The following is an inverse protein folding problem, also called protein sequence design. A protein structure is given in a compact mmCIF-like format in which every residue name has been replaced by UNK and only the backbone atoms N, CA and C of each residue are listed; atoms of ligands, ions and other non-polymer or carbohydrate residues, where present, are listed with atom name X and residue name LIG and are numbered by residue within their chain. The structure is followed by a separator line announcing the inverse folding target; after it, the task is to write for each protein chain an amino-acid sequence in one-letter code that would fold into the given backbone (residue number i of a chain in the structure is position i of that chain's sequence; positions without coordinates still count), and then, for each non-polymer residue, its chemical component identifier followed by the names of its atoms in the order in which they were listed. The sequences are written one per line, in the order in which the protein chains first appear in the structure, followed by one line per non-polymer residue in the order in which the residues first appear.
data_IF_433435993440
#
_entry.id   IF_433435993440
#
_cell.length_a   1.000
_cell.length_b   1.000
_cell.length_c   1.000
_cell.angle_alpha   90.00
_cell.angle_beta   90.00
_cell.angle_gamma   90.00
#
_symmetry.space_group_name_H-M   'P 1'
#
loop_
_entity.id
_entity.type
_entity.pdbx_description
1 polymer ?
#
# COMPACT_ATOMS: atom_id res chain seq x y z
N UNK A 1 -10.50 2.47 -1.84
CA UNK A 1 -9.60 3.62 -0.53
C UNK A 1 -10.78 4.29 0.15
N UNK A 2 -10.38 5.14 1.19
CA UNK A 2 -11.38 5.80 1.81
C UNK A 2 -10.82 7.09 2.15
N UNK A 3 -11.38 8.26 1.52
CA UNK A 3 -10.93 9.94 1.28
C UNK A 3 -11.71 10.63 2.99
N UNK A 4 -10.10 10.77 3.52
CA UNK A 4 -11.05 12.00 4.91
C UNK A 4 -10.00 12.83 4.49
N UNK A 5 -10.97 13.64 4.07
CA UNK A 5 -10.72 14.94 4.12
C UNK A 5 -10.56 15.68 5.66
N UNK A 6 -9.25 16.39 5.91
CA UNK A 6 -9.43 17.01 6.91
C UNK A 6 -10.66 18.47 7.13
N UNK A 7 -11.13 18.67 8.20
CA UNK A 7 -11.87 19.07 8.40
C UNK A 7 -11.89 20.67 8.18
N UNK A 8 -10.05 21.13 8.79
CA UNK A 8 -10.20 22.44 8.77
C UNK A 8 -8.97 22.55 7.08
N UNK A 9 -9.35 21.91 6.66
CA UNK A 9 -8.97 21.96 5.20
C UNK A 9 -7.64 21.66 5.22
N UNK A 10 -6.95 21.36 3.60
CA UNK A 10 -5.22 20.53 3.74
C UNK A 10 -4.93 20.85 2.20
N UNK A 11 -3.99 21.09 1.74
CA UNK A 11 -3.19 20.93 0.32
C UNK A 11 -3.04 19.48 -0.12
N UNK A 12 -2.53 18.98 1.40
CA UNK A 12 -1.20 17.87 1.57
C UNK A 12 -1.69 16.90 1.63
N UNK A 13 -1.71 15.76 1.10
CA UNK A 13 -2.56 14.16 1.67
C UNK A 13 -1.36 12.90 2.13
N UNK A 14 -1.58 12.16 2.92
CA UNK A 14 -0.88 10.70 2.71
C UNK A 14 -1.87 9.62 2.35
N UNK A 15 -1.16 8.63 1.27
CA UNK A 15 -1.71 7.45 0.53
C UNK A 15 -1.30 6.44 2.02
N UNK A 16 -2.31 6.31 2.79
CA UNK A 16 -2.23 5.57 3.96
C UNK A 16 -2.61 3.78 3.42
N UNK A 17 -1.51 2.95 3.69
CA UNK A 17 -1.85 1.48 3.70
C UNK A 17 -1.42 1.46 5.18
N UNK A 18 -2.47 1.60 6.28
CA UNK A 18 -2.34 1.66 7.40
C UNK A 18 -2.95 0.12 8.32
N UNK A 19 -3.98 -0.45 7.57
CA UNK A 19 -4.78 -1.50 7.84
C UNK A 19 -5.60 -2.41 6.60
N UNK A 20 -6.40 -3.14 7.41
CA UNK A 20 -7.11 -4.99 6.23
C UNK A 20 -8.18 -4.00 5.50
N UNK A 21 -8.74 -3.21 5.64
CA UNK A 21 -9.47 -2.01 5.12
C UNK A 21 -9.40 -0.47 5.21
N UNK A 22 -9.76 -0.30 4.11
CA UNK A 22 -9.36 1.53 3.99
C UNK A 22 -9.87 2.05 5.05
N UNK A 23 -11.45 0.84 5.91
CA UNK A 23 -12.04 2.72 6.74
C UNK A 23 -12.18 1.27 8.19
N UNK A 24 -11.51 0.45 8.43
CA UNK A 24 -10.84 0.08 9.38
C UNK A 24 -10.93 0.78 10.88
N UNK A 25 -10.50 0.18 12.31
CA UNK A 25 -10.06 0.76 13.35
C UNK A 25 -8.53 1.52 12.81
N UNK A 26 -7.57 0.94 12.36
CA UNK A 26 -6.08 1.12 12.29
C UNK A 26 -5.82 2.57 11.38
N UNK A 27 -7.15 2.36 9.94
CA UNK A 27 -7.02 3.40 8.88
C UNK A 27 -7.36 4.99 9.91
N UNK A 28 -8.74 4.29 10.61
CA UNK A 28 -9.53 5.69 11.06
C UNK A 28 -8.64 6.43 12.22
N UNK A 29 -7.60 5.62 12.56
CA UNK A 29 -6.60 6.28 14.25
C UNK A 29 -5.66 7.22 12.74
N UNK A 30 -5.22 6.28 12.09
CA UNK A 30 -4.28 6.90 10.90
C UNK A 30 -4.50 8.05 9.92
N UNK A 31 -5.68 8.18 9.92
CA UNK A 31 -6.29 9.57 8.99
C UNK A 31 -6.49 10.69 10.33
N UNK A 32 -6.83 10.45 11.73
CA UNK A 32 -7.02 10.85 12.58
C UNK A 32 -5.71 11.90 12.99
N UNK A 33 -4.58 11.10 12.96
CA UNK A 33 -2.93 11.53 13.36
C UNK A 33 -2.85 12.41 11.74
N UNK A 34 -2.49 12.23 11.21
CA UNK A 34 -2.55 13.05 9.86
C UNK A 34 -3.89 14.43 9.80
N UNK A 35 -5.09 14.30 10.10
CA UNK A 35 -5.70 15.28 10.36
C UNK A 35 -5.09 16.64 11.76
N UNK A 36 -4.71 15.43 12.34
CA UNK A 36 -3.93 16.51 13.82
C UNK A 36 -2.35 17.06 13.47
N UNK A 37 -2.25 16.91 12.39
CA UNK A 37 -1.18 17.75 11.31
C UNK A 37 -1.33 17.91 10.24
N UNK A 38 -2.63 18.85 9.87
CA UNK A 38 -3.43 19.27 8.85
C UNK A 38 -2.96 18.99 7.58
N UNK A 39 -3.14 17.13 7.47
CA UNK A 39 -3.01 16.85 6.27
C UNK A 39 -3.98 15.87 6.24
N UNK A 40 -4.95 15.54 4.52
CA UNK A 40 -5.43 14.66 4.55
C UNK A 40 -5.87 13.29 4.70
N UNK A 41 -5.91 12.57 4.35
CA UNK A 41 -5.31 10.83 4.20
C UNK A 41 -6.67 10.08 3.06
N UNK A 42 -5.76 9.21 2.23
CA UNK A 42 -6.66 8.19 1.10
C UNK A 42 -5.85 7.23 2.27
N UNK A 43 -6.58 6.09 2.55
CA UNK A 43 -6.68 5.02 3.23
C UNK A 43 -6.90 4.17 2.12
N UNK A 44 -5.71 3.58 2.14
CA UNK A 44 -5.87 2.12 1.04
C UNK A 44 -5.45 0.62 1.13
N UNK A 45 -6.42 -0.41 0.88
CA UNK A 45 -6.04 -2.08 1.12
C UNK A 45 -5.98 -2.34 0.09
N UNK A 46 -5.61 -3.79 -0.42
CA UNK A 46 -5.63 -4.55 -1.85
C UNK A 46 -6.97 -5.32 -1.65
N UNK A 47 -8.12 -5.27 -0.29
CA UNK A 47 -9.39 -5.62 -0.02
C UNK A 47 -9.87 -5.90 1.47
N UNK A 48 -10.36 -6.33 2.11
CA UNK A 48 -11.33 -6.38 2.89
C UNK A 48 -10.65 -7.39 3.54
N UNK A 49 -9.82 -7.41 4.89
CA UNK A 49 -9.04 -8.78 4.75
C UNK A 49 -8.23 -9.45 3.95
N UNK A 50 -8.24 -9.43 2.84
CA UNK A 50 -7.09 -9.65 1.80
C UNK A 50 -5.75 -9.72 2.53
N UNK A 51 -5.06 -10.65 3.00
CA UNK A 51 -3.76 -10.65 3.00
C UNK A 51 -2.49 -11.54 2.11
N UNK A 52 -3.37 -11.57 1.05
CA UNK A 52 -2.39 -12.30 0.07
C UNK A 52 -2.00 -11.10 -0.69
N UNK A 53 -0.61 -11.67 -1.20
CA UNK A 53 0.32 -10.70 -2.25
C UNK A 53 0.65 -11.33 -3.22
N UNK A 54 -0.20 -10.96 -4.37
CA UNK A 54 -0.07 -12.11 -5.73
C UNK A 54 -0.19 -10.76 -6.80
N UNK A 55 0.89 -10.67 -7.01
CA UNK A 55 0.80 -9.42 -8.05
C UNK A 55 0.06 -7.98 -8.30
N UNK A 56 0.09 -7.71 -7.17
CA UNK A 56 -0.46 -6.72 -6.84
C UNK A 56 -0.77 -5.19 -7.26
N UNK A 57 -1.43 -4.76 -8.43
CA UNK A 57 -0.88 -3.59 -9.29
C UNK A 57 -0.25 -2.38 -8.74
N UNK A 58 0.35 -2.01 -8.65
CA UNK A 58 0.85 -0.44 -8.57
C UNK A 58 0.23 0.82 -9.32
N UNK A 59 -0.46 0.45 -10.31
CA UNK A 59 -1.52 1.18 -11.24
C UNK A 59 -2.05 1.67 -9.95
N UNK A 60 -2.62 0.99 -9.04
CA UNK A 60 -3.84 1.50 -8.10
C UNK A 60 -3.42 2.89 -6.89
N UNK A 61 -1.86 2.66 -7.18
CA UNK A 61 -1.50 3.68 -6.21
C UNK A 61 -1.27 4.62 -7.30
N UNK A 62 -1.07 4.79 -9.06
CA UNK A 62 -1.29 6.05 -9.98
C UNK A 62 -2.04 6.49 -9.70
N UNK A 63 -3.63 5.83 -9.71
CA UNK A 63 -5.11 6.23 -9.75
C UNK A 63 -5.38 6.84 -8.71
N UNK A 64 -4.59 6.24 -8.03
CA UNK A 64 -5.13 7.32 -6.30
C UNK A 64 -4.15 8.44 -6.66
N UNK A 65 -2.91 8.75 -6.78
CA UNK A 65 -1.84 9.92 -6.81
C UNK A 65 -3.13 10.85 -8.11
N UNK A 66 -3.49 10.75 -9.61
CA UNK A 66 -3.80 10.86 -10.40
C UNK A 66 -5.20 11.78 -9.49
N UNK A 67 -6.08 10.72 -9.08
CA UNK A 67 -7.10 11.16 -8.24
C UNK A 67 -7.25 12.73 -7.46
N UNK A 68 -6.02 12.32 -6.45
CA UNK A 68 -5.98 13.11 -5.24
C UNK A 68 -5.10 14.47 -5.96
N UNK A 69 -4.82 14.34 -7.07
CA UNK A 69 -3.56 15.76 -7.41
C UNK A 69 -5.37 16.80 -8.13
N UNK A 70 -5.96 15.74 -9.31
CA UNK A 70 -7.32 16.19 -9.45
C UNK A 70 -8.62 16.82 -8.69
N UNK A 71 -8.05 16.40 -7.26
CA UNK A 71 -9.33 16.88 -6.06
C UNK A 71 -8.50 17.79 -5.40
N UNK A 72 -7.84 18.54 -5.61
CA UNK A 72 -6.99 19.59 -4.66
C UNK A 72 -5.69 19.48 -3.86
N UNK A 73 -5.51 18.28 -4.25
CA UNK A 73 -4.35 17.99 -2.98
C UNK A 73 -2.69 18.08 -4.32
N UNK A 74 -2.49 19.09 -3.47
CA UNK A 74 -0.73 19.26 -4.20
C UNK A 74 0.26 18.25 -4.37
N UNK A 75 0.21 17.79 -2.73
CA UNK A 75 1.26 16.98 -2.57
C UNK A 75 0.87 15.77 -2.09
N UNK A 76 1.38 14.68 -2.74
CA UNK A 76 1.36 13.15 -1.85
C UNK A 76 2.20 12.82 -1.55
N UNK A 77 2.14 11.66 -0.43
CA UNK A 77 2.86 11.36 0.47
C UNK A 77 2.56 10.02 0.39
N UNK A 78 3.17 8.56 0.68
CA UNK A 78 2.79 7.31 1.14
C UNK A 78 3.55 6.95 1.98
N UNK A 79 2.35 6.05 2.66
CA UNK A 79 2.65 5.48 4.12
C UNK A 79 2.25 4.02 4.33
N UNK A 80 3.18 3.04 4.60
CA UNK A 80 3.13 1.97 5.06
C UNK A 80 4.07 1.17 5.97
N UNK A 81 3.30 -0.44 6.48
CA UNK A 81 4.77 -0.94 7.34
C UNK A 81 4.68 -2.12 7.06
N UNK A 82 5.60 -2.97 7.39
CA UNK A 82 6.18 -4.22 6.90
C UNK A 82 5.73 -4.56 5.22
N UNK A 83 4.78 -5.50 4.74
CA UNK A 83 4.55 -5.55 3.50
C UNK A 83 4.18 -4.57 2.98
N UNK A 84 3.35 -3.38 3.36
CA UNK A 84 2.84 -2.51 3.02
C UNK A 84 3.92 -1.23 2.86
N UNK A 85 4.38 -1.40 4.31
CA UNK A 85 6.01 -0.51 3.91
C UNK A 85 6.56 -0.79 2.71
N UNK A 86 7.49 -2.14 2.38
CA UNK A 86 7.52 -2.21 1.18
C UNK A 86 7.20 -2.08 -0.66
N UNK A 87 5.96 -2.16 -0.10
CA UNK A 87 4.75 -1.40 -1.19
C UNK A 87 5.24 0.19 -1.28
N UNK A 88 5.04 0.61 -0.38
CA UNK A 88 5.31 2.13 -0.59
C UNK A 88 6.76 2.48 -1.01
N UNK A 89 7.49 1.98 -0.53
CA UNK A 89 9.06 1.86 -1.36
C UNK A 89 8.98 2.10 -2.90
N UNK A 90 8.51 0.75 -3.25
CA UNK A 90 8.32 0.55 -4.49
C UNK A 90 7.53 1.48 -5.41
N UNK A 91 6.39 1.82 -4.73
CA UNK A 91 5.45 2.95 -5.39
C UNK A 91 6.28 4.44 -5.19
N UNK A 92 6.93 4.42 -4.44
CA UNK A 92 7.86 5.58 -4.52
C UNK A 92 8.93 6.06 -5.60
N UNK A 93 9.48 4.71 -5.88
CA UNK A 93 10.90 4.55 -6.43
C UNK A 93 10.04 4.71 -8.43
N UNK A 94 9.13 4.37 -8.26
CA UNK A 94 7.81 4.06 -9.52
C UNK A 94 7.37 5.73 -9.84
N UNK A 95 6.94 6.40 -8.64
CA UNK A 95 5.71 7.40 -9.21
C UNK A 95 6.78 8.65 -8.58
N UNK A 96 7.53 9.64 -9.37
CA UNK A 96 8.17 10.83 -8.69
C UNK A 96 6.83 12.00 -8.24
N UNK A 97 5.95 12.05 -8.57
CA UNK A 97 4.87 12.49 -7.83
C UNK A 97 4.35 12.75 -6.27
N UNK A 98 5.51 10.91 -5.67
CA UNK A 98 4.91 11.04 -4.01
C UNK A 98 6.66 12.07 -3.46
N UNK A 99 6.18 12.56 -2.92
CA UNK A 99 6.85 13.30 -2.24
C UNK A 99 7.51 13.02 -0.82
N UNK A 100 6.74 12.31 -0.04
CA UNK A 100 7.06 11.64 0.86
C UNK A 100 6.90 10.40 1.31
N UNK A 101 7.67 9.47 2.16
CA UNK A 101 7.43 8.15 1.74
C UNK A 101 7.86 7.70 3.57
N UNK A 102 6.90 7.47 3.98
CA UNK A 102 7.18 6.34 5.48
C UNK A 102 7.04 4.90 4.95
N UNK A 103 8.12 4.32 5.01
CA UNK A 103 8.45 2.68 5.11
C UNK A 103 8.84 2.29 6.46
N UNK A 104 7.98 1.18 7.04
CA UNK A 104 7.88 1.44 8.49
C UNK A 104 8.50 -0.26 8.46
N UNK A 105 9.84 -0.56 8.67
CA UNK A 105 10.01 -2.54 9.17
C UNK A 105 9.88 -2.81 7.67
N UNK A 106 10.38 -2.15 6.17
CA UNK A 106 10.00 -2.48 4.78
C UNK A 106 10.83 -3.39 4.48
N UNK A 107 10.97 -4.50 4.10
CA UNK A 107 11.99 -4.85 3.14
C UNK A 107 12.72 -3.75 1.82
N UNK A 108 13.73 -3.73 1.48
CA UNK A 108 14.09 -2.97 0.67
C UNK A 108 14.21 -3.98 -0.93
N UNK A 109 13.53 -4.68 -0.71
CA UNK A 109 13.11 -5.70 -2.26
C UNK A 109 11.92 -6.27 -2.23
N UNK A 110 11.45 -6.65 -3.50
CA UNK A 110 10.40 -7.11 -3.39
C UNK A 110 9.84 -8.52 -3.02
N UNK A 111 9.24 -9.45 -2.31
CA UNK A 111 8.74 -10.15 -2.11
C UNK A 111 7.70 -11.71 -3.03
N UNK A 112 8.67 -12.74 -3.59
CA UNK A 112 7.89 -13.49 -4.35
C UNK A 112 6.19 -13.68 -3.66
N UNK A 113 5.40 -13.92 -5.04
CA UNK A 113 3.96 -13.80 -4.01
C UNK A 113 3.61 -14.77 -3.31
N UNK A 114 2.77 -14.45 -2.52
CA UNK A 114 2.26 -15.49 -1.45
C UNK A 114 0.67 -15.46 -1.21
N UNK A 115 0.06 -16.66 -0.76
CA UNK A 115 -1.56 -16.84 -0.48
C UNK A 115 -1.70 -16.90 1.11
N UNK A 116 -2.18 -16.08 1.53
CA UNK A 116 -2.84 -16.64 3.23
C UNK A 116 -4.21 -17.27 2.69
N UNK A 117 -4.49 -18.36 4.03
CA UNK A 117 -5.56 -19.37 4.11
C UNK A 117 -5.01 -20.38 4.98
N UNK A 118 -5.80 -21.71 4.32
CA UNK A 118 -5.62 -23.02 5.41
C UNK A 118 -5.50 -24.07 4.12
N UNK A 119 -4.28 -23.83 3.63
CA UNK A 119 -3.97 -25.30 2.41
C UNK A 119 -3.24 -25.96 3.17
N UNK A 120 -4.21 -27.92 3.02
CA UNK A 120 -2.74 -28.41 4.22
C UNK A 120 -2.18 -28.12 5.66
N UNK A 121 -3.19 -27.13 6.69
CA UNK A 121 -2.86 -26.99 7.30
C UNK A 121 -1.67 -25.57 7.42
N UNK A 122 -1.17 -25.02 6.47
CA UNK A 122 -0.67 -23.82 6.31
C UNK A 122 -1.45 -22.46 6.44
N UNK A 123 -0.88 -21.35 7.00
CA UNK A 123 -1.70 -20.41 6.82
C UNK A 123 -1.08 -19.37 5.76
N UNK A 124 -0.19 -19.96 5.42
CA UNK A 124 0.39 -18.90 3.77
C UNK A 124 1.50 -19.64 3.13
N UNK A 125 1.56 -19.33 1.74
CA UNK A 125 2.31 -20.08 1.16
C UNK A 125 2.44 -19.63 -0.13
N UNK A 126 3.89 -19.67 -0.45
CA UNK A 126 4.31 -19.19 -1.89
C UNK A 126 3.76 -19.22 -3.16
N UNK A 127 3.62 -18.47 -4.20
CA UNK A 127 2.98 -18.64 -5.21
C UNK A 127 4.14 -18.96 -6.30
N UNK A 128 4.41 -19.73 -7.33
CA UNK A 128 5.61 -20.11 -8.50
C UNK A 128 5.44 -19.03 -9.24
N UNK A 129 5.81 -18.49 -9.97
CA UNK A 129 6.08 -17.17 -10.91
C UNK A 129 5.60 -15.98 -10.40
N UNK A 130 5.08 -15.92 -9.57
CA UNK A 130 4.26 -14.61 -8.85
C UNK A 130 5.44 -13.81 -8.13
N UNK A 131 5.07 -12.54 -7.86
CA UNK A 131 5.45 -11.40 -7.43
C UNK A 131 4.49 -10.82 -6.69
N UNK A 132 4.97 -10.14 -5.30
CA UNK A 132 4.15 -9.53 -4.49
C UNK A 132 3.22 -8.09 -4.91
N UNK A 133 3.99 -7.38 -6.20
CA UNK A 133 3.69 -6.33 -6.83
C UNK A 133 3.76 -6.83 -8.62
N UNK A 134 2.95 -6.26 -9.30
CA UNK A 134 3.05 -6.03 -10.68
C UNK A 134 2.87 -4.72 -10.99
N UNK A 135 3.90 -4.43 -12.34
CA UNK A 135 3.83 -3.27 -13.26
C UNK A 135 2.91 -3.32 -14.91
N UNK A 136 2.33 -2.98 -14.64
CA UNK A 136 1.64 -2.60 -16.72
C UNK A 136 1.55 -4.50 -16.81
N UNK A 137 0.80 -5.05 -15.48
CA UNK A 137 0.10 -6.30 -16.67
C UNK A 137 1.61 -7.32 -15.83
N UNK A 138 2.53 -7.06 -15.53
CA UNK A 138 3.97 -8.11 -15.24
C UNK A 138 4.29 -7.83 -13.93
N UNK A 139 4.71 -9.50 -13.00
CA UNK A 139 5.49 -9.32 -12.02
C UNK A 139 6.35 -8.67 -12.00
N UNK A 140 6.64 -7.61 -10.79
CA UNK A 140 8.30 -6.93 -10.66
C UNK A 140 8.90 -7.96 -10.53
N UNK A 141 11.03 -8.03 -10.39
CA UNK A 141 11.67 -8.89 -10.11
C UNK A 141 11.41 -8.85 -8.01
N UNK A 142 11.44 -10.18 -7.91
CA UNK A 142 11.14 -10.63 -6.65
C UNK A 142 12.05 -11.68 -5.81
N UNK A 143 12.73 -11.40 -4.92
CA UNK A 143 13.08 -12.46 -3.87
C UNK A 143 12.53 -13.48 -3.92
N UNK A 144 12.40 -14.77 -4.28
CA UNK A 144 12.20 -15.91 -3.93
C UNK A 144 12.01 -16.39 -2.85
N UNK A 145 10.58 -17.14 -1.98
CA UNK A 145 11.10 -17.85 -0.70
C UNK A 145 11.63 -19.32 -1.15
N UNK A 146 12.67 -19.68 -0.06
CA UNK A 146 13.85 -20.87 -0.05
C UNK A 146 12.83 -22.41 0.50
N UNK A 147 11.26 -21.99 0.14
CA UNK A 147 10.47 -23.16 0.12
C UNK A 147 9.42 -23.10 -0.59
N UNK A 148 8.81 -24.56 -0.77
CA UNK A 148 7.62 -24.39 -1.76
C UNK A 148 6.73 -25.03 -1.12
N UNK A 149 5.21 -25.17 -1.39
CA UNK A 149 4.61 -25.49 -0.35
C UNK A 149 3.90 -26.70 -1.62
#
# INVERSE_FOLDING_TARGET
GTYYENPTGSDCTVIGLFGDDPNDYMAKCGAKWLHKNGVNALCVSPGKKNYSHVNNPLERIETAIKWLQANGNRKVGIMGMSAAGMDSLVAASYFPDITLTFALTASDFVWQGFEQGNKDGCKEWPIPETSTLSWKGEPLPYMPFVYEH
#
